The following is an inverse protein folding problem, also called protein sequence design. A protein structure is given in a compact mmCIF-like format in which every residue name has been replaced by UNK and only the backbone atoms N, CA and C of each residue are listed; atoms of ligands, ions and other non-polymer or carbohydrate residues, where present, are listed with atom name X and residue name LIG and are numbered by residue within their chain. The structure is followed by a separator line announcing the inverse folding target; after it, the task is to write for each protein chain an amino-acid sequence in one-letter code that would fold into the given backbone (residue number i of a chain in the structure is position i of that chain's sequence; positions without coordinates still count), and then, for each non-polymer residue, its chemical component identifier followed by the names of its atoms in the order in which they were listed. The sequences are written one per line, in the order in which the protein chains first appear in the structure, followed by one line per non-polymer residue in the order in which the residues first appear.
data_IF_932982581405
#
_entry.id   IF_932982581405
#
_cell.length_a   1.000
_cell.length_b   1.000
_cell.length_c   1.000
_cell.angle_alpha   90.00
_cell.angle_beta   90.00
_cell.angle_gamma   90.00
#
_symmetry.space_group_name_H-M   'P 1'
#
loop_
_entity.id
_entity.type
_entity.pdbx_description
1 polymer ?
#
# COMPACT_ATOMS: atom_id res chain seq x y z
N UNK A 1 -15.11 4.53 6.66
CA UNK A 1 -13.78 5.10 6.22
C UNK A 1 -12.68 3.51 6.60
N UNK A 2 -12.03 3.43 5.44
CA UNK A 2 -10.92 2.17 5.88
C UNK A 2 -9.85 3.02 6.44
N UNK A 3 -8.74 2.41 7.48
CA UNK A 3 -8.06 2.93 7.78
C UNK A 3 -6.81 3.36 6.91
N UNK A 4 -6.69 2.69 5.61
CA UNK A 4 -5.71 3.55 4.50
C UNK A 4 -6.50 4.32 3.54
N UNK A 5 -7.36 4.92 3.98
CA UNK A 5 -8.51 5.53 2.88
C UNK A 5 -7.13 7.02 2.15
N UNK A 6 -6.64 7.86 3.47
CA UNK A 6 -5.34 8.27 3.23
C UNK A 6 -4.15 8.33 2.47
N UNK A 7 -3.96 6.91 2.60
CA UNK A 7 -3.06 6.60 1.31
C UNK A 7 -3.34 6.14 0.03
N UNK A 8 -4.77 5.68 -0.19
CA UNK A 8 -5.51 5.63 -1.54
C UNK A 8 -5.30 7.20 -1.70
N UNK A 9 -6.10 8.11 -1.07
CA UNK A 9 -5.63 9.75 -1.67
C UNK A 9 -4.46 9.92 -1.86
N UNK A 10 -3.52 9.74 -1.30
CA UNK A 10 -2.15 10.03 -1.67
C UNK A 10 -1.76 9.72 -2.91
N UNK A 11 -1.78 8.49 -3.18
CA UNK A 11 -1.12 7.48 -4.19
C UNK A 11 -2.18 7.84 -5.70
N UNK A 12 -3.63 8.12 -5.77
CA UNK A 12 -4.30 9.01 -6.59
C UNK A 12 -3.93 10.01 -6.99
N UNK A 13 -3.61 11.00 -6.52
CA UNK A 13 -2.48 12.19 -7.04
C UNK A 13 -1.24 12.08 -7.54
N UNK A 14 -0.62 11.38 -7.50
CA UNK A 14 1.10 10.84 -7.81
C UNK A 14 0.72 10.67 -9.33
N UNK A 15 1.63 11.55 -10.26
CA UNK A 15 1.27 11.13 -11.54
C UNK A 15 2.55 10.49 -12.31
N UNK A 16 3.20 9.70 -11.72
CA UNK A 16 4.22 8.75 -11.75
C UNK A 16 3.43 7.33 -11.78
N UNK A 17 3.87 6.71 -12.56
CA UNK A 17 3.40 5.04 -12.60
C UNK A 17 4.41 4.47 -11.71
N UNK A 18 5.43 4.57 -10.83
CA UNK A 18 6.33 4.12 -9.70
C UNK A 18 6.61 5.65 -8.83
N UNK A 19 5.93 4.46 -7.66
CA UNK A 19 6.68 5.52 -6.48
C UNK A 19 7.10 4.48 -5.24
N UNK A 20 8.03 5.03 -4.40
CA UNK A 20 8.32 4.48 -3.09
C UNK A 20 8.59 5.05 -1.89
N UNK A 21 7.61 4.30 -1.10
CA UNK A 21 7.48 4.78 0.10
C UNK A 21 8.19 4.22 1.30
N UNK A 22 9.06 4.64 2.23
CA UNK A 22 9.30 4.12 3.14
C UNK A 22 8.26 3.90 4.28
N UNK A 23 8.25 2.40 5.23
CA UNK A 23 7.11 2.83 6.39
C UNK A 23 6.76 3.59 7.09
N UNK A 24 7.99 4.49 7.73
CA UNK A 24 7.50 5.85 8.11
C UNK A 24 6.68 6.79 7.13
N UNK A 25 7.16 6.81 5.92
CA UNK A 25 6.17 7.65 5.39
C UNK A 25 4.60 6.87 5.23
N UNK A 26 4.28 6.14 4.80
CA UNK A 26 3.42 5.29 5.01
C UNK A 26 2.33 5.32 6.34
N UNK A 27 3.25 5.14 6.99
CA UNK A 27 2.83 5.45 8.67
C UNK A 27 2.40 6.82 8.82
N UNK A 28 3.09 8.12 8.23
CA UNK A 28 2.78 9.06 8.78
C UNK A 28 1.44 9.51 7.81
N UNK A 29 1.67 9.01 6.23
CA UNK A 29 0.03 9.10 5.71
C UNK A 29 -1.00 8.75 5.85
N UNK A 30 -1.02 7.53 6.36
CA UNK A 30 -2.17 6.40 6.88
C UNK A 30 -2.49 7.50 8.69
N UNK A 31 -1.28 7.75 9.15
CA UNK A 31 -1.42 8.46 10.65
C UNK A 31 -1.60 7.45 11.72
N UNK A 32 -0.66 6.43 11.41
CA UNK A 32 -1.30 5.55 12.10
C UNK A 32 -0.07 4.17 11.87
N UNK A 33 0.77 3.68 12.95
CA UNK A 33 1.64 2.39 12.88
C UNK A 33 1.45 1.31 11.81
N UNK A 34 2.27 0.47 11.13
CA UNK A 34 2.17 -0.10 10.23
C UNK A 34 2.12 -1.65 11.57
N UNK A 35 1.34 -2.68 10.70
CA UNK A 35 1.49 -3.98 11.68
C UNK A 35 2.87 -4.93 11.54
N UNK A 36 3.18 -5.61 12.40
CA UNK A 36 4.34 -6.27 12.46
C UNK A 36 4.36 -6.98 11.03
N UNK A 37 3.10 -7.36 10.47
CA UNK A 37 2.81 -7.99 9.50
C UNK A 37 3.16 -7.59 8.27
N UNK A 38 3.33 -6.01 8.44
CA UNK A 38 3.97 -5.56 6.93
C UNK A 38 5.01 -5.21 6.66
N UNK A 39 5.89 -6.54 7.33
CA UNK A 39 7.46 -6.41 7.71
C UNK A 39 7.58 -7.99 6.62
N UNK A 40 6.23 -8.74 5.62
CA UNK A 40 6.00 -9.53 5.14
C UNK A 40 5.74 -9.18 3.30
N UNK A 41 6.10 -9.53 2.63
CA UNK A 41 6.12 -9.09 0.98
C UNK A 41 4.13 -9.69 0.85
N UNK A 42 4.11 -10.89 1.22
CA UNK A 42 2.47 -11.36 1.28
C UNK A 42 1.56 -10.50 2.07
N UNK A 43 1.87 -9.57 3.04
CA UNK A 43 0.66 -8.68 3.54
C UNK A 43 0.68 -7.17 2.47
N UNK A 44 1.34 -6.86 1.45
CA UNK A 44 1.65 -6.25 0.62
C UNK A 44 0.62 -6.49 -0.77
N UNK A 45 1.44 -8.23 -1.19
CA UNK A 45 1.08 -8.88 -2.42
C UNK A 45 -0.90 -8.59 -2.57
N UNK A 46 -1.36 -8.40 -3.51
CA UNK A 46 -2.71 -7.99 -4.40
C UNK A 46 -3.07 -9.28 -3.83
N UNK A 47 -3.07 -10.42 -3.29
CA UNK A 47 -3.81 -11.83 -2.76
C UNK A 47 -4.71 -11.40 -1.74
N UNK A 48 -5.96 -10.99 -2.53
CA UNK A 48 -7.04 -10.86 -1.71
C UNK A 48 -7.51 -12.12 -1.28
N UNK A 49 -7.38 -12.86 -0.05
CA UNK A 49 -8.21 -13.68 0.73
C UNK A 49 -9.55 -13.30 0.49
N UNK A 50 -10.32 -14.44 0.01
CA UNK A 50 -11.78 -14.52 0.06
C UNK A 50 -12.57 -14.06 1.11
N UNK A 51 -12.03 -13.93 1.92
CA UNK A 51 -12.79 -13.60 3.80
C UNK A 51 -12.84 -12.23 3.68
N UNK A 52 -12.45 -10.90 2.73
CA UNK A 52 -12.69 -9.97 2.93
C UNK A 52 -11.88 -8.84 3.85
N UNK A 53 -11.46 -9.44 4.40
CA UNK A 53 -10.37 -9.13 5.64
C UNK A 53 -9.32 -8.03 5.30
N UNK A 54 -9.08 -7.72 3.86
CA UNK A 54 -7.64 -6.79 3.39
C UNK A 54 -8.28 -5.55 3.05
N UNK A 55 -8.91 -4.61 4.33
CA UNK A 55 -8.91 -3.21 3.95
C UNK A 55 -8.02 -2.33 3.47
N UNK A 56 -6.75 -3.04 3.75
CA UNK A 56 -5.65 -2.25 3.40
C UNK A 56 -5.24 -2.68 1.90
N UNK A 57 -5.26 -3.39 1.18
CA UNK A 57 -5.25 -4.00 -0.30
C UNK A 57 -6.35 -3.06 -1.28
N UNK A 58 -7.48 -3.05 -0.64
CA UNK A 58 -8.44 -2.10 -1.56
C UNK A 58 -8.00 -0.92 -1.75
N UNK A 59 -7.20 0.00 -0.53
CA UNK A 59 -6.63 1.30 -0.67
C UNK A 59 -6.19 2.06 -1.64
N UNK A 60 -5.15 0.83 -1.83
CA UNK A 60 -3.99 0.93 -3.25
C UNK A 60 -4.74 0.53 -4.62
N UNK A 61 -5.58 -0.61 -4.34
CA UNK A 61 -6.15 -1.09 -5.87
C UNK A 61 -7.25 -0.14 -6.13
N UNK A 62 -7.83 0.47 -5.57
CA UNK A 62 -8.74 1.57 -5.83
C UNK A 62 -8.07 2.89 -6.07
N UNK A 63 -7.07 3.03 -5.69
CA UNK A 63 -5.75 4.09 -6.64
C UNK A 63 -5.61 3.72 -7.71
N UNK A 64 -5.15 2.55 -8.13
CA UNK A 64 -4.78 1.79 -9.25
C UNK A 64 -3.89 1.00 -9.18
N UNK A 65 -3.27 1.29 -7.76
CA UNK A 65 -1.53 1.04 -7.81
C UNK A 65 -1.47 -0.85 -7.26
N UNK A 66 -0.83 -1.01 -7.43
CA UNK A 66 -0.15 -2.68 -6.89
C UNK A 66 0.83 -2.11 -6.21
N UNK A 67 1.34 -3.00 -4.53
CA UNK A 67 2.28 -3.06 -4.02
C UNK A 67 3.29 -3.70 -3.73
N UNK A 68 4.26 -3.36 -3.73
CA UNK A 68 5.77 -5.00 -4.01
C UNK A 68 6.36 -4.03 -2.27
N UNK A 69 6.43 -5.13 -1.94
CA UNK A 69 7.74 -5.19 -0.79
C UNK A 69 8.96 -5.13 -0.93
N UNK A 70 9.80 -4.08 -1.17
CA UNK A 70 11.42 -4.17 -1.30
C UNK A 70 12.34 -4.34 -0.50
N UNK A 71 12.29 -5.88 -0.02
CA UNK A 71 13.22 -6.85 0.59
C UNK A 71 14.46 -5.75 1.21
N UNK A 72 14.91 -5.90 2.46
CA UNK A 72 15.84 -5.19 2.93
C UNK A 72 16.04 -3.90 3.23
N UNK A 73 14.75 -3.38 2.86
CA UNK A 73 14.94 -1.56 2.44
C UNK A 73 13.38 -0.86 3.72
N UNK A 74 12.43 -1.67 4.33
CA UNK A 74 11.51 -1.15 4.66
C UNK A 74 11.10 -0.18 4.06
N UNK A 75 11.08 -0.56 2.81
CA UNK A 75 10.34 0.14 1.66
C UNK A 75 9.22 -0.69 0.81
N UNK A 76 8.27 -0.01 -0.01
CA UNK A 76 7.13 -0.52 -0.40
C UNK A 76 7.15 0.21 -1.81
N UNK A 77 7.05 -0.37 -2.81
CA UNK A 77 7.21 0.28 -4.27
C UNK A 77 5.51 -0.15 -4.57
N UNK A 78 4.92 1.05 -4.94
CA UNK A 78 3.64 1.08 -5.95
C UNK A 78 3.99 1.13 -6.91
N UNK A 79 3.13 0.39 -7.58
CA UNK A 79 3.35 0.43 -9.78
C UNK A 79 2.12 0.44 -9.79
N UNK A 80 1.69 1.63 -10.56
CA UNK A 80 0.23 1.64 -11.01
C UNK A 80 0.31 0.47 -12.17
N UNK A 81 -1.11 0.21 -11.95
CA UNK A 81 -1.44 -0.70 -13.22
C UNK A 81 -1.59 -0.40 -14.32
N UNK A 82 -1.51 -0.91 -15.45
CA UNK A 82 -1.81 -0.59 -16.76
C UNK A 82 -3.01 -1.08 -16.79
N UNK A 83 -4.31 -0.14 -17.15
CA UNK A 83 -5.26 -0.62 -17.51
C UNK A 83 -6.03 -1.63 -18.51
#
# INVERSE_FOLDING_TARGET
MAKYDPLSGYLRRQKTDRLELSFAEIERIVGAMLPKSAARPQWWANETDPSGRHVQIRAWREAGFAAFLIAGADRVRFERRPA
#
